data_IF_541436108896
#
_entry.id   IF_541436108896
#
_cell.length_a   1.000
_cell.length_b   1.000
_cell.length_c   1.000
_cell.angle_alpha   90.00
_cell.angle_beta   90.00
_cell.angle_gamma   90.00
#
_symmetry.space_group_name_H-M   'P 1'
#
loop_
_entity.id
_entity.type
_entity.pdbx_description
1 polymer ?
#
# COMPACT_ATOMS: atom_id res chain seq x y z
N UNK A 1 36.36 49.55 -4.85
CA UNK A 1 36.85 48.68 -4.27
C UNK A 1 36.15 48.41 -3.26
N UNK A 2 34.53 48.14 -2.44
CA UNK A 2 34.19 46.60 -2.39
C UNK A 2 32.89 46.51 -2.22
N UNK A 3 32.24 45.44 -3.03
CA UNK A 3 31.17 45.59 -3.10
C UNK A 3 31.02 44.48 -1.52
N UNK A 4 29.33 45.01 -0.68
CA UNK A 4 29.14 44.18 -0.02
C UNK A 4 28.27 42.97 0.19
N UNK A 5 28.87 41.60 0.74
CA UNK A 5 28.82 40.40 0.73
C UNK A 5 27.08 40.70 0.97
N UNK A 6 26.40 41.44 1.96
CA UNK A 6 25.24 41.05 2.01
C UNK A 6 24.31 40.68 1.77
N UNK A 7 24.06 40.56 0.45
CA UNK A 7 22.58 40.34 -0.23
C UNK A 7 23.33 38.79 -0.67
N UNK A 8 24.20 38.00 -0.87
CA UNK A 8 24.40 36.92 -1.21
C UNK A 8 23.83 35.97 -0.12
N UNK A 9 24.12 36.59 1.14
CA UNK A 9 23.69 35.54 2.34
C UNK A 9 22.08 35.01 2.39
N UNK A 10 21.67 36.33 2.24
CA UNK A 10 20.00 36.09 2.22
C UNK A 10 19.56 35.20 0.86
N UNK A 11 19.87 35.03 0.07
CA UNK A 11 19.57 34.54 -1.11
C UNK A 11 19.91 33.16 -0.80
N UNK A 12 21.16 32.54 -0.12
CA UNK A 12 21.36 30.99 0.38
C UNK A 12 20.69 30.60 0.81
N UNK A 13 20.23 31.33 2.41
CA UNK A 13 19.45 31.06 3.51
C UNK A 13 18.12 30.62 2.75
N UNK A 14 17.53 31.82 2.03
CA UNK A 14 15.98 31.27 1.41
C UNK A 14 16.12 29.89 0.73
N UNK A 15 17.15 29.77 0.06
CA UNK A 15 17.26 27.85 -1.25
C UNK A 15 17.47 27.12 0.28
N UNK A 16 18.03 27.07 1.11
CA UNK A 16 18.20 26.39 2.03
C UNK A 16 16.93 25.93 2.98
N UNK A 17 16.47 27.06 3.36
CA UNK A 17 15.32 26.91 4.07
C UNK A 17 14.12 26.33 3.29
N UNK A 18 13.91 26.62 1.91
CA UNK A 18 12.92 26.37 1.24
C UNK A 18 13.17 24.66 0.87
N UNK A 19 14.15 24.25 1.07
CA UNK A 19 14.39 22.30 1.66
C UNK A 19 13.81 21.88 2.24
N UNK A 20 13.07 22.51 3.91
CA UNK A 20 12.91 21.71 4.74
C UNK A 20 11.62 21.81 5.28
N UNK A 21 10.86 21.69 4.35
CA UNK A 21 9.57 21.41 4.83
C UNK A 21 9.19 20.64 3.61
N UNK A 22 9.21 19.74 3.29
CA UNK A 22 8.62 18.32 3.07
C UNK A 22 7.58 18.15 4.04
N UNK A 23 6.03 17.85 3.67
CA UNK A 23 5.06 17.36 4.49
C UNK A 23 5.45 15.73 5.00
N UNK A 24 5.13 15.51 6.03
CA UNK A 24 5.05 13.94 6.40
C UNK A 24 4.66 12.93 5.52
N UNK A 25 3.49 13.83 5.18
CA UNK A 25 2.92 12.62 3.55
C UNK A 25 3.61 12.63 2.52
N UNK A 26 4.53 14.28 2.21
CA UNK A 26 5.60 13.74 0.83
C UNK A 26 6.76 12.83 1.06
N UNK A 27 7.07 13.13 2.75
CA UNK A 27 8.03 11.71 2.52
C UNK A 27 7.78 10.49 2.55
N UNK A 28 6.53 10.35 2.99
CA UNK A 28 5.99 8.79 3.35
C UNK A 28 6.15 8.68 1.47
N UNK A 29 5.37 9.47 0.70
CA UNK A 29 5.09 8.78 -0.58
C UNK A 29 6.35 8.75 -1.22
N UNK A 30 7.71 9.33 -1.10
CA UNK A 30 8.75 8.84 -1.67
C UNK A 30 8.88 7.63 -1.20
N UNK A 31 9.03 7.04 0.07
CA UNK A 31 9.68 6.17 0.56
C UNK A 31 8.48 5.04 -0.21
N UNK A 32 7.21 5.28 -0.54
CA UNK A 32 6.63 4.09 -1.07
C UNK A 32 7.20 3.88 -2.92
N UNK A 33 7.52 4.80 -3.21
CA UNK A 33 7.65 4.59 -4.58
C UNK A 33 9.18 4.51 -4.84
N UNK A 34 9.84 4.50 -3.94
CA UNK A 34 11.17 3.94 -4.18
C UNK A 34 11.38 2.62 -3.82
N UNK A 35 10.28 2.24 -2.46
CA UNK A 35 10.29 0.58 -1.78
C UNK A 35 9.48 -0.47 -3.51
N UNK A 36 8.47 0.56 -3.82
CA UNK A 36 8.21 -0.47 -5.31
C UNK A 36 8.93 -0.63 -6.57
N UNK A 37 9.98 0.44 -6.55
CA UNK A 37 11.00 0.46 -7.66
C UNK A 37 12.25 -0.86 -7.13
N UNK A 38 12.25 -0.64 -6.31
CA UNK A 38 13.00 -1.96 -5.53
C UNK A 38 12.71 -3.35 -5.54
N UNK A 39 11.31 -3.40 -5.35
CA UNK A 39 10.65 -4.43 -5.24
C UNK A 39 10.66 -5.47 -6.57
N UNK A 40 11.13 -6.96 -7.07
CA UNK A 40 10.71 -7.42 -7.78
C UNK A 40 9.42 -7.72 -7.75
N UNK A 41 9.19 -7.80 -9.23
CA UNK A 41 7.27 -7.96 -9.69
C UNK A 41 6.92 -9.30 -9.60
N UNK A 42 5.49 -9.63 -8.71
CA UNK A 42 5.39 -10.73 -8.69
C UNK A 42 5.74 -11.34 -9.97
N UNK A 43 4.79 -10.68 -11.46
CA UNK A 43 5.02 -11.32 -12.85
C UNK A 43 6.78 -11.93 -13.06
N UNK A 44 7.91 -10.91 -12.16
CA UNK A 44 9.66 -12.12 -12.25
C UNK A 44 9.70 -13.13 -11.93
N UNK A 45 8.12 -13.82 -11.46
CA UNK A 45 8.75 -14.78 -10.85
C UNK A 45 8.23 -16.53 -11.35
N UNK A 46 8.54 -17.50 -11.08
CA UNK A 46 7.98 -18.78 -11.51
C UNK A 46 7.15 -18.97 -10.33
N UNK A 47 5.67 -19.19 -10.79
CA UNK A 47 4.62 -19.68 -10.08
C UNK A 47 4.29 -20.93 -10.22
N UNK A 48 4.02 -21.54 -8.93
CA UNK A 48 3.51 -22.80 -8.92
C UNK A 48 2.56 -23.21 -7.72
N UNK A 49 1.53 -23.60 -8.23
CA UNK A 49 0.56 -23.99 -6.84
C UNK A 49 0.31 -22.69 -5.53
N UNK A 50 0.54 -21.44 -6.31
CA UNK A 50 0.22 -20.22 -5.60
C UNK A 50 1.27 -19.30 -4.92
N UNK A 51 2.39 -20.66 -4.79
CA UNK A 51 3.68 -19.66 -4.48
C UNK A 51 5.04 -19.37 -5.69
N UNK A 52 5.54 -18.69 -5.13
CA UNK A 52 6.42 -18.07 -6.53
C UNK A 52 8.20 -18.59 -6.01
N UNK A 53 8.57 -18.75 -6.70
CA UNK A 53 10.17 -19.32 -7.05
C UNK A 53 10.77 -18.50 -7.95
N UNK A 54 11.96 -18.10 -7.17
CA UNK A 54 13.18 -17.25 -7.92
C UNK A 54 13.68 -18.22 -8.87
N UNK A 55 13.34 -17.61 -10.11
CA UNK A 55 13.66 -18.59 -11.54
C UNK A 55 14.81 -19.00 -11.89
N UNK A 56 15.92 -18.59 -11.32
CA UNK A 56 17.65 -19.31 -11.49
C UNK A 56 17.88 -19.73 -9.73
N UNK A 57 17.62 -19.98 -8.90
CA UNK A 57 17.79 -20.93 -7.96
C UNK A 57 16.74 -21.86 -7.78
N UNK A 58 15.21 -22.13 -8.18
CA UNK A 58 14.39 -22.43 -7.93
C UNK A 58 13.74 -22.89 -6.37
N UNK A 59 14.48 -21.40 -5.86
CA UNK A 59 13.70 -21.38 -4.09
C UNK A 59 12.20 -20.84 -4.17
N UNK A 60 11.73 -21.11 -3.30
CA UNK A 60 10.60 -20.28 -2.81
C UNK A 60 10.98 -18.98 -1.94
N UNK A 61 10.53 -18.15 -2.91
CA UNK A 61 10.62 -16.47 -2.30
C UNK A 61 10.68 -15.59 -1.09
N UNK A 62 11.48 -15.40 -0.57
CA UNK A 62 11.08 -14.77 0.45
C UNK A 62 11.43 -13.23 0.83
N UNK A 63 10.82 -12.61 1.12
CA UNK A 63 10.98 -10.70 0.70
C UNK A 63 10.01 -10.07 0.04
N UNK A 64 10.17 -8.26 -0.02
CA UNK A 64 9.22 -7.67 -0.81
C UNK A 64 9.12 -8.23 -1.81
N UNK A 65 7.77 -7.92 -2.27
CA UNK A 65 6.86 -7.89 -3.53
C UNK A 65 6.05 -6.74 -4.40
N UNK A 66 6.49 -6.38 -5.30
CA UNK A 66 5.56 -5.86 -5.99
C UNK A 66 4.52 -6.36 -6.72
N UNK A 67 3.10 -6.19 -6.86
CA UNK A 67 1.91 -7.12 -6.94
C UNK A 67 1.00 -6.29 -7.76
N UNK A 68 0.40 -6.46 -8.86
CA UNK A 68 -0.51 -5.94 -9.85
C UNK A 68 -1.49 -5.55 -8.81
N UNK A 69 -1.98 -4.24 -8.76
CA UNK A 69 -3.49 -3.62 -8.49
C UNK A 69 -4.42 -2.86 -9.24
N UNK A 70 -5.30 -3.75 -9.90
CA UNK A 70 -6.45 -3.06 -10.93
C UNK A 70 -5.92 -3.14 -11.91
N UNK A 71 -6.24 -2.27 -13.06
CA UNK A 71 -5.41 -2.38 -14.20
C UNK A 71 -4.23 -1.54 -14.38
N UNK A 72 -3.98 -0.50 -13.64
CA UNK A 72 -2.57 0.40 -13.38
C UNK A 72 -1.86 0.63 -12.18
N UNK A 73 -2.02 -0.01 -11.22
CA UNK A 73 -1.43 -0.27 -9.76
C UNK A 73 -0.78 -1.08 -9.50
N UNK A 74 0.15 -0.59 -8.86
CA UNK A 74 0.78 -1.81 -7.85
C UNK A 74 0.51 -1.17 -6.54
N UNK A 75 0.49 -2.64 -5.85
CA UNK A 75 0.70 -2.63 -4.47
C UNK A 75 1.81 -3.01 -4.07
N UNK A 76 2.40 -2.98 -2.67
CA UNK A 76 3.84 -3.98 -2.36
C UNK A 76 3.21 -4.56 -1.13
N UNK A 77 3.87 -6.45 -1.29
CA UNK A 77 3.64 -7.25 -0.21
C UNK A 77 4.65 -7.73 0.28
N UNK A 78 5.03 -8.80 0.84
CA UNK A 78 5.84 -9.38 1.45
C UNK A 78 5.53 -11.26 1.59
N UNK A 79 6.13 -11.69 0.62
CA UNK A 79 6.21 -13.13 0.70
C UNK A 79 6.70 -13.96 1.95
N UNK A 80 6.50 -15.30 1.87
CA UNK A 80 7.44 -16.10 3.40
C UNK A 80 7.11 -17.48 2.53
N UNK A 81 8.23 -17.69 2.11
CA UNK A 81 8.39 -19.33 1.83
C UNK A 81 7.30 -19.52 -0.03
N UNK A 82 7.80 -18.52 -0.74
CA UNK A 82 6.63 -18.11 -2.16
C UNK A 82 5.18 -17.78 -1.70
N UNK A 83 4.50 -17.58 -0.49
CA UNK A 83 3.42 -16.87 -0.11
C UNK A 83 3.56 -15.52 0.04
N UNK A 84 2.43 -14.95 -0.26
CA UNK A 84 2.21 -13.81 0.40
C UNK A 84 1.26 -13.56 2.13
N UNK A 85 2.60 -13.31 2.73
CA UNK A 85 2.33 -13.41 3.88
C UNK A 85 2.33 -11.22 4.92
N UNK A 86 1.60 -11.44 5.69
CA UNK A 86 1.51 -10.12 6.03
C UNK A 86 0.90 -8.79 5.40
N UNK A 87 0.76 -7.71 5.73
CA UNK A 87 0.41 -6.83 5.00
C UNK A 87 1.01 -6.29 3.73
N UNK A 88 0.08 -6.12 2.71
CA UNK A 88 0.00 -5.85 1.54
C UNK A 88 -0.74 -4.16 1.44
N UNK A 89 0.03 -3.22 0.86
CA UNK A 89 -0.54 -1.58 0.66
C UNK A 89 -0.28 -1.00 -0.31
N UNK A 90 -1.39 -0.51 -0.95
CA UNK A 90 -1.13 -0.22 -2.13
C UNK A 90 -1.96 1.25 -2.22
N UNK A 91 -1.07 2.46 -3.32
CA UNK A 91 -1.30 3.50 -3.26
C UNK A 91 -1.91 4.79 -4.49
N UNK A 92 -2.16 5.20 -4.35
CA UNK A 92 -2.38 6.44 -4.84
C UNK A 92 -1.63 7.07 -5.96
N UNK A 93 -1.87 7.52 -7.25
CA UNK A 93 -0.84 8.54 -8.00
C UNK A 93 -0.30 9.76 -6.83
N UNK A 94 -1.03 10.00 -5.98
CA UNK A 94 -0.35 11.49 -5.34
C UNK A 94 0.68 10.71 -3.96
N UNK A 95 0.31 9.20 -3.96
CA UNK A 95 1.31 8.70 -2.81
C UNK A 95 0.22 8.27 -1.73
N UNK A 96 -0.55 8.83 -1.68
CA UNK A 96 -1.74 8.41 -0.35
C UNK A 96 -1.89 7.22 -0.49
N UNK A 97 -2.27 5.99 0.68
CA UNK A 97 -3.26 5.02 0.52
C UNK A 97 -4.16 4.72 0.16
N UNK A 98 -4.22 3.87 -1.10
CA UNK A 98 -5.46 3.70 -1.20
C UNK A 98 -6.10 2.20 -1.03
N UNK A 99 -5.12 1.06 -0.75
CA UNK A 99 -6.17 -0.16 0.12
C UNK A 99 -4.70 -0.86 1.11
N UNK A 100 -4.97 -1.44 1.90
CA UNK A 100 -4.11 -2.39 3.37
C UNK A 100 -5.06 -3.86 3.05
N UNK A 101 -4.33 -4.56 2.85
CA UNK A 101 -4.84 -6.45 3.06
C UNK A 101 -3.86 -6.89 3.78
N UNK A 102 -4.39 -8.15 4.66
CA UNK A 102 -3.15 -8.77 5.13
C UNK A 102 -3.51 -9.97 5.09
N UNK A 103 -2.48 -10.79 4.53
CA UNK A 103 -2.61 -11.69 3.96
C UNK A 103 -1.94 -12.95 5.06
N UNK A 104 -2.41 -14.37 5.10
CA UNK A 104 -1.33 -15.04 5.93
C UNK A 104 -1.34 -16.46 4.63
N UNK A 105 0.08 -17.13 4.27
CA UNK A 105 0.16 -18.33 3.85
C UNK A 105 -0.75 -18.14 2.30
N UNK A 106 -0.59 -16.55 1.81
CA UNK A 106 -1.34 -16.67 0.26
C UNK A 106 -2.82 -16.29 0.47
N UNK A 107 -3.68 -16.29 1.49
CA UNK A 107 -4.96 -15.72 1.70
C UNK A 107 -5.24 -14.98 2.12
N UNK A 108 -6.18 -14.15 2.12
CA UNK A 108 -6.22 -13.21 2.81
C UNK A 108 -7.18 -13.11 4.57
N UNK A 109 -6.67 -12.76 5.47
CA UNK A 109 -6.90 -13.10 6.72
C UNK A 109 -6.36 -11.40 7.46
N UNK A 110 -7.70 -11.46 8.07
CA UNK A 110 -8.09 -10.34 8.77
C UNK A 110 -8.72 -8.99 8.42
N UNK A 111 -7.72 -7.63 8.64
CA UNK A 111 -8.51 -6.66 8.30
C UNK A 111 -8.02 -6.06 6.43
N UNK A 112 -9.15 -6.12 6.10
CA UNK A 112 -9.02 -5.16 4.97
C UNK A 112 -9.58 -4.20 4.74
N UNK A 113 -8.70 -2.54 4.48
CA UNK A 113 -9.25 -1.22 4.62
C UNK A 113 -9.01 -0.41 2.93
N UNK A 114 -9.98 -0.01 2.41
CA UNK A 114 -9.59 0.90 1.65
C UNK A 114 -10.05 2.37 1.40
N UNK A 115 -9.03 3.73 0.91
CA UNK A 115 -9.56 4.61 1.74
C UNK A 115 -9.90 4.86 0.06
N UNK A 116 -10.27 6.75 0.09
CA UNK A 116 -10.93 7.45 -0.91
C UNK A 116 -9.19 8.17 -1.21
N UNK A 117 -9.23 9.34 -2.00
CA UNK A 117 -7.85 10.20 -2.09
C UNK A 117 -7.78 11.00 -1.24
N UNK A 118 -8.83 11.43 -0.70
CA UNK A 118 -8.57 12.32 0.84
C UNK A 118 -8.59 12.03 2.02
N UNK A 119 -7.99 10.45 2.22
CA UNK A 119 -7.53 9.91 3.19
C UNK A 119 -8.68 9.24 3.78
N UNK A 120 -10.14 9.32 3.85
CA UNK A 120 -11.05 8.71 4.55
C UNK A 120 -11.55 7.67 4.19
N UNK A 121 -11.82 6.68 5.09
CA UNK A 121 -11.75 5.28 5.17
C UNK A 121 -13.08 5.20 3.86
N UNK A 122 -13.17 4.27 2.63
CA UNK A 122 -13.77 3.93 1.79
C UNK A 122 -15.16 2.89 1.96
N UNK A 123 -14.13 1.98 2.45
CA UNK A 123 -14.38 0.54 3.08
C UNK A 123 -13.94 0.21 3.94
N UNK A 124 -14.34 -1.21 4.79
CA UNK A 124 -13.43 -1.55 5.72
C UNK A 124 -14.18 -3.28 6.33
N UNK A 125 -13.73 -4.90 6.08
CA UNK A 125 -13.73 -5.58 6.54
C UNK A 125 -12.93 -6.88 6.73
N UNK A 126 -13.57 -7.50 7.90
CA UNK A 126 -12.75 -9.02 7.63
C UNK A 126 -12.32 -9.91 7.14
N UNK A 127 -11.08 -10.56 6.86
CA UNK A 127 -11.41 -11.73 5.67
C UNK A 127 -10.73 -12.64 7.00
N UNK A 128 -11.41 -13.56 6.53
CA UNK A 128 -11.15 -15.41 7.07
C UNK A 128 -11.05 -16.38 6.45
N UNK A 129 -9.94 -17.26 5.95
CA UNK A 129 -9.21 -18.16 4.41
C UNK A 129 -9.49 -17.52 3.33
N UNK A 130 -9.38 -16.34 3.04
CA UNK A 130 -9.77 -15.93 1.85
C UNK A 130 -10.97 -15.35 2.06
N UNK A 131 -12.10 -15.27 2.62
CA UNK A 131 -13.14 -14.93 2.13
C UNK A 131 -13.67 -13.88 3.83
N UNK A 132 -14.80 -13.11 3.02
CA UNK A 132 -15.35 -12.02 4.24
C UNK A 132 -15.86 -12.94 5.04
N UNK A 133 -15.87 -11.93 6.56
CA UNK A 133 -16.07 -12.91 7.11
C UNK A 133 -16.41 -11.77 8.97
N UNK A 134 -17.46 -11.84 9.32
CA UNK A 134 -17.89 -10.50 10.00
C UNK A 134 -18.71 -8.74 9.31
N UNK A 135 -18.23 -8.06 10.07
CA UNK A 135 -19.10 -7.22 9.24
C UNK A 135 -17.95 -5.94 8.54
N UNK A 136 -19.17 -5.81 7.25
CA UNK A 136 -18.19 -4.55 6.27
C UNK A 136 -18.97 -3.72 6.01
N UNK A 137 -18.58 -2.74 6.46
CA UNK A 137 -18.81 -1.02 6.61
C UNK A 137 -18.18 -0.38 5.16
N UNK A 138 -19.26 0.20 4.30
CA UNK A 138 -19.08 0.92 3.93
C UNK A 138 -19.67 2.72 3.59
N UNK A 139 -17.90 3.80 3.85
CA UNK A 139 -18.84 4.69 3.87
C UNK A 139 -18.65 5.89 2.92
N UNK A 140 -19.10 7.36 2.43
CA UNK A 140 -18.82 8.38 1.09
C UNK A 140 -17.59 9.00 1.67
N UNK A 141 -17.51 9.64 0.42
CA UNK A 141 -16.11 11.03 1.05
C UNK A 141 -16.36 12.26 1.65
N UNK A 142 -17.16 11.83 2.46
CA UNK A 142 -17.36 12.56 3.86
C UNK A 142 -17.55 11.68 5.39
N UNK A 143 -17.23 10.37 4.87
CA UNK A 143 -17.02 9.96 6.39
C UNK A 143 -18.69 9.35 7.00
N UNK A 144 -19.64 9.64 6.15
CA UNK A 144 -20.92 8.82 6.54
C UNK A 144 -21.07 7.86 5.82
N UNK A 145 -21.60 6.95 6.83
CA UNK A 145 -21.82 5.35 6.17
C UNK A 145 -23.12 5.41 4.91
N UNK A 146 -22.40 4.81 4.21
CA UNK A 146 -23.54 4.43 3.43
C UNK A 146 -23.99 2.87 3.39
N UNK A 147 -23.24 1.87 3.70
CA UNK A 147 -23.90 0.57 3.78
C UNK A 147 -23.07 -0.28 5.05
N UNK A 148 -23.67 -0.95 5.59
CA UNK A 148 -23.13 -2.45 6.39
C UNK A 148 -23.90 -3.36 6.41
N UNK A 149 -22.95 -4.69 5.90
CA UNK A 149 -23.30 -6.23 5.43
C UNK A 149 -22.49 -6.98 6.59
N UNK A 150 -23.36 -8.12 7.34
CA UNK A 150 -22.58 -8.83 7.80
C UNK A 150 -22.34 -10.25 6.49
N UNK A 151 -21.03 -10.83 7.01
CA UNK A 151 -20.70 -11.89 5.73
C UNK A 151 -20.29 -13.04 7.00
N UNK A 152 -20.44 -14.52 6.40
CA UNK A 152 -19.81 -15.65 6.81
C UNK A 152 -19.83 -16.32 5.78
N UNK A 153 -18.26 -16.87 5.39
CA UNK A 153 -17.71 -17.85 4.81
C UNK A 153 -17.80 -17.31 3.28
N UNK A 154 -18.24 -15.49 3.17
CA UNK A 154 -17.69 -14.90 1.95
C UNK A 154 -19.19 -14.91 1.80
N UNK A 155 -20.72 -15.46 2.56
CA UNK A 155 -21.89 -15.35 2.18
C UNK A 155 -22.54 -14.00 2.72
N UNK A 156 -23.26 -13.22 2.41
CA UNK A 156 -24.18 -12.00 3.13
C UNK A 156 -25.04 -12.58 3.90
N UNK A 157 -25.11 -12.45 4.72
CA UNK A 157 -26.10 -12.83 6.21
C UNK A 157 -26.26 -11.65 7.06
N UNK A 158 -27.65 -10.39 6.55
CA UNK A 158 -27.97 -9.49 7.09
C UNK A 158 -29.31 -10.30 7.49
N UNK A 159 -29.48 -10.01 8.86
CA UNK A 159 -30.96 -10.87 9.47
C UNK A 159 -31.71 -9.63 9.16
#
# INVERSE_FOLDING_TARGET
>A
MKQTPAVWLCIVLLIVVRHHQRSHAQVEAENHQQKLKAAARWEDFVEREGRIYDPKTNRPHTGPVALRYGNEGLALGHCRDGLLDGTSTSWYRDGKKRSEHTYQRGLLEGLATTWYPNGQTMSQGPYRKGKLHGLWISWDERGKEVSQHTYRDGIRNDN
#
